data_IF_521724103134
#
_entry.id   IF_521724103134
#
_cell.length_a   1.000
_cell.length_b   1.000
_cell.length_c   1.000
_cell.angle_alpha   90.00
_cell.angle_beta   90.00
_cell.angle_gamma   90.00
#
_symmetry.space_group_name_H-M   'P 1'
#
loop_
_entity.id
_entity.type
_entity.pdbx_description
1 polymer ?
#
# COMPACT_ATOMS: atom_id res chain seq x y z
N UNK A 1 -12.34 -25.68 71.22
CA UNK A 1 -12.37 -24.63 69.39
C UNK A 1 -11.57 -24.67 68.65
N UNK A 2 -12.12 -25.62 67.38
CA UNK A 2 -11.59 -25.90 66.15
C UNK A 2 -11.33 -24.95 65.49
N UNK A 3 -10.12 -24.84 65.00
CA UNK A 3 -8.98 -23.98 63.86
C UNK A 3 -9.52 -24.83 62.70
N UNK A 4 -10.23 -24.26 61.62
CA UNK A 4 -10.49 -24.90 60.43
C UNK A 4 -9.23 -24.52 59.27
N UNK A 5 -8.35 -25.43 58.99
CA UNK A 5 -7.27 -25.20 57.54
C UNK A 5 -8.61 -25.21 56.63
N UNK A 6 -8.46 -23.94 55.85
CA UNK A 6 -8.59 -23.77 53.99
C UNK A 6 -7.47 -24.23 52.98
N UNK A 7 -7.97 -25.74 52.50
CA UNK A 7 -7.03 -26.03 51.68
C UNK A 7 -7.94 -25.64 50.38
N UNK A 8 -6.86 -24.56 49.75
CA UNK A 8 -7.19 -23.91 48.94
C UNK A 8 -6.82 -24.49 47.50
N UNK A 9 -8.03 -26.17 46.28
CA UNK A 9 -7.35 -26.75 45.15
C UNK A 9 -7.70 -25.38 44.42
N UNK A 10 -6.29 -25.38 43.51
CA UNK A 10 -6.22 -24.93 42.16
C UNK A 10 -6.38 -26.17 41.11
N UNK A 11 -7.99 -25.73 40.65
CA UNK A 11 -8.00 -26.22 38.97
C UNK A 11 -7.49 -25.44 38.45
N UNK A 12 -6.25 -26.20 37.55
CA UNK A 12 -5.58 -25.98 36.39
C UNK A 12 -7.02 -25.96 35.21
N UNK A 13 -7.48 -25.10 34.82
CA UNK A 13 -8.34 -25.36 33.56
C UNK A 13 -7.21 -24.27 32.09
N UNK A 14 -7.03 -25.49 31.95
CA UNK A 14 -5.79 -25.96 30.60
C UNK A 14 -7.02 -25.03 28.94
N UNK A 15 -6.93 -23.52 29.34
CA UNK A 15 -8.09 -22.70 28.39
C UNK A 15 -6.82 -23.48 27.14
N UNK A 16 -7.09 -24.32 26.03
CA UNK A 16 -6.75 -24.33 24.88
C UNK A 16 -7.16 -23.02 24.20
N UNK A 17 -6.50 -22.14 23.69
CA UNK A 17 -6.73 -21.32 23.31
C UNK A 17 -6.59 -21.52 21.63
N UNK A 18 -7.42 -21.26 21.37
CA UNK A 18 -7.58 -20.98 19.68
C UNK A 18 -6.60 -20.40 19.41
N UNK A 19 -5.61 -20.36 18.36
CA UNK A 19 -4.45 -19.10 17.47
C UNK A 19 -5.62 -17.97 17.14
N UNK A 20 -5.50 -17.01 17.68
CA UNK A 20 -6.02 -15.86 17.38
C UNK A 20 -5.44 -15.50 16.09
N UNK A 21 -6.70 -15.44 15.32
CA UNK A 21 -7.04 -15.00 13.86
C UNK A 21 -6.12 -13.81 13.53
N UNK A 22 -5.38 -13.62 12.61
CA UNK A 22 -4.08 -12.68 11.77
C UNK A 22 -5.39 -11.63 12.23
N UNK A 23 -5.18 -10.46 12.84
CA UNK A 23 -5.88 -9.11 12.71
C UNK A 23 -5.30 -8.04 12.17
N UNK A 24 -6.01 -8.03 11.21
CA UNK A 24 -5.54 -6.01 11.05
C UNK A 24 -5.47 -5.30 11.30
N UNK A 25 -4.23 -4.64 11.87
CA UNK A 25 -4.28 -3.43 13.14
C UNK A 25 -4.03 -2.11 12.76
N UNK A 26 -4.37 -1.07 13.48
CA UNK A 26 -4.59 0.16 13.16
C UNK A 26 -3.55 0.73 14.46
N UNK A 27 -2.18 1.57 14.11
CA UNK A 27 -1.81 2.46 14.98
C UNK A 27 -1.66 3.84 14.54
N UNK A 28 -2.16 5.26 14.92
CA UNK A 28 -2.14 6.37 15.21
C UNK A 28 -1.83 7.01 15.91
N UNK A 29 -0.20 7.39 15.27
CA UNK A 29 0.44 8.70 16.37
C UNK A 29 -0.06 10.05 15.93
N UNK A 30 -0.02 10.68 16.99
CA UNK A 30 -0.58 11.88 17.51
C UNK A 30 0.37 13.16 18.25
N UNK A 31 0.11 13.95 18.55
CA UNK A 31 0.95 15.00 19.34
C UNK A 31 2.08 15.14 19.56
N UNK A 32 2.39 15.11 17.87
CA UNK A 32 4.28 15.43 17.95
C UNK A 32 3.82 16.47 16.82
N UNK A 33 5.23 17.22 16.55
CA UNK A 33 4.97 18.04 15.12
C UNK A 33 4.97 17.52 14.02
N UNK A 34 4.12 18.28 12.82
CA UNK A 34 4.12 18.23 12.14
C UNK A 34 5.46 17.32 11.11
N UNK A 35 6.61 18.53 11.59
CA UNK A 35 7.79 17.44 10.56
C UNK A 35 8.21 16.70 11.75
N UNK A 36 8.40 16.01 12.49
CA UNK A 36 8.24 14.90 13.07
C UNK A 36 7.55 13.65 12.10
N UNK A 37 5.99 14.17 12.59
CA UNK A 37 5.55 12.87 11.49
C UNK A 37 5.79 12.60 10.06
N UNK A 38 6.05 14.27 9.55
CA UNK A 38 6.34 14.11 8.14
C UNK A 38 7.98 13.11 7.85
N UNK A 39 9.05 13.12 9.00
CA UNK A 39 9.99 12.44 9.36
C UNK A 39 9.84 10.74 9.10
N UNK A 40 8.34 10.81 9.25
CA UNK A 40 7.95 8.80 9.27
C UNK A 40 7.83 8.75 8.06
N UNK A 41 7.55 9.54 7.07
CA UNK A 41 7.55 9.44 5.29
C UNK A 41 8.59 8.69 4.95
N UNK A 42 8.15 7.54 3.91
CA UNK A 42 9.05 6.63 3.51
C UNK A 42 9.65 6.81 2.08
N UNK A 43 10.40 7.41 1.69
CA UNK A 43 10.88 7.71 0.52
C UNK A 43 11.54 6.59 0.03
N UNK A 44 11.26 5.37 0.08
CA UNK A 44 11.20 4.46 -0.81
C UNK A 44 10.47 3.33 -0.54
N UNK A 45 8.92 3.59 -0.60
CA UNK A 45 7.92 2.84 -0.72
C UNK A 45 7.53 2.35 -2.17
N UNK A 46 6.36 1.19 -2.23
CA UNK A 46 6.38 0.55 -3.70
C UNK A 46 5.21 1.62 -4.24
N UNK A 47 4.78 2.78 -3.62
CA UNK A 47 3.89 3.88 -4.38
C UNK A 47 4.95 4.52 -4.95
N UNK A 48 6.24 4.65 -4.53
CA UNK A 48 6.72 6.11 -4.83
C UNK A 48 7.12 6.30 -6.12
N UNK A 49 6.37 8.04 -6.48
CA UNK A 49 6.23 8.19 -7.76
C UNK A 49 5.31 7.84 -8.60
N UNK A 50 4.42 7.19 -8.12
CA UNK A 50 3.37 6.40 -9.02
C UNK A 50 1.92 7.83 -8.94
N UNK A 51 1.68 7.32 -10.14
CA UNK A 51 0.11 8.13 -10.24
C UNK A 51 -1.15 7.59 -10.25
N UNK A 52 -1.98 7.79 -9.64
CA UNK A 52 -3.27 6.89 -9.27
C UNK A 52 -4.11 7.47 -10.69
N UNK A 53 -4.59 6.39 -10.69
CA UNK A 53 -5.58 6.74 -12.00
C UNK A 53 -7.09 6.90 -10.41
N UNK A 54 -7.61 8.28 -11.07
CA UNK A 54 -9.30 8.62 -10.41
C UNK A 54 -10.39 7.35 -11.07
N UNK A 55 -11.12 6.91 -10.10
CA UNK A 55 -11.80 5.99 -10.38
C UNK A 55 -13.61 6.53 -10.81
N UNK A 56 -14.81 5.92 -11.40
CA UNK A 56 -15.87 6.41 -11.66
C UNK A 56 -16.27 6.69 -10.55
N UNK A 57 -16.90 7.84 -9.76
CA UNK A 57 -17.18 8.76 -8.95
C UNK A 57 -16.34 9.79 -7.90
N UNK A 58 -15.05 9.92 -8.96
CA UNK A 58 -13.96 10.79 -7.81
C UNK A 58 -14.70 12.41 -8.04
N UNK A 59 -14.23 12.82 -7.17
CA UNK A 59 -15.32 14.50 -7.38
C UNK A 59 -13.71 15.33 -7.87
N UNK A 60 -12.70 14.92 -8.17
CA UNK A 60 -11.67 15.24 -8.30
C UNK A 60 -11.18 16.35 -7.22
N UNK A 61 -10.02 16.99 -7.26
CA UNK A 61 -9.26 17.98 -6.28
C UNK A 61 -10.47 19.14 -6.03
N UNK A 62 -10.02 19.79 -4.90
CA UNK A 62 -10.72 20.93 -4.75
C UNK A 62 -9.85 22.00 -5.62
N UNK A 63 -10.38 23.41 -5.66
CA UNK A 63 -10.07 24.72 -6.58
C UNK A 63 -8.97 24.63 -6.19
N UNK A 64 -9.08 25.22 -4.95
CA UNK A 64 -7.39 25.30 -3.64
C UNK A 64 -6.34 25.00 -3.73
N UNK A 65 -6.51 23.24 -4.15
CA UNK A 65 -5.57 22.44 -4.70
C UNK A 65 -4.83 23.05 -5.73
N UNK A 66 -3.53 23.14 -5.95
CA UNK A 66 -2.56 23.23 -7.22
C UNK A 66 -2.78 22.12 -8.19
N UNK A 67 -3.56 20.82 -7.73
CA UNK A 67 -3.58 19.88 -8.64
C UNK A 67 -5.01 19.66 -9.48
N UNK A 68 -5.79 20.79 -8.93
CA UNK A 68 -7.69 20.95 -9.26
C UNK A 68 -7.42 20.69 -11.39
N UNK A 69 -7.12 21.75 -11.98
CA UNK A 69 -6.89 21.77 -12.97
C UNK A 69 -6.20 20.75 -13.71
N UNK A 70 -5.75 19.84 -12.98
CA UNK A 70 -4.71 18.80 -13.79
C UNK A 70 -4.15 17.97 -12.50
N UNK A 71 -4.63 16.45 -11.87
CA UNK A 71 -4.24 15.24 -11.29
C UNK A 71 -2.56 15.29 -11.08
N UNK A 72 -1.82 15.39 -12.72
CA UNK A 72 -0.36 15.38 -12.48
C UNK A 72 0.61 16.91 -12.74
N UNK A 73 0.02 17.73 -11.98
CA UNK A 73 0.13 18.99 -11.81
C UNK A 73 1.38 18.85 -10.44
N UNK A 74 2.51 18.74 -10.22
CA UNK A 74 3.91 18.65 -9.95
C UNK A 74 4.00 19.66 -8.57
N UNK A 75 2.87 20.42 -8.21
CA UNK A 75 2.86 21.55 -7.38
C UNK A 75 1.66 20.95 -6.76
N UNK A 76 0.65 19.93 -7.48
CA UNK A 76 -0.09 19.51 -6.15
C UNK A 76 0.10 17.79 -6.23
N UNK A 77 1.31 17.44 -7.23
CA UNK A 77 1.72 16.28 -7.50
C UNK A 77 2.71 15.57 -6.34
N UNK A 78 2.93 15.93 -5.51
CA UNK A 78 3.17 15.10 -4.37
C UNK A 78 1.22 14.23 -3.52
N UNK A 79 1.04 13.64 -5.13
CA UNK A 79 0.39 12.44 -5.48
C UNK A 79 -0.02 11.20 -4.17
N UNK A 80 0.20 12.02 -3.06
CA UNK A 80 0.46 10.70 -2.22
C UNK A 80 1.58 9.96 -1.73
N UNK A 81 2.26 9.89 -2.70
CA UNK A 81 3.64 9.13 -3.30
C UNK A 81 4.66 9.56 -3.31
N UNK A 82 4.97 11.13 -2.88
CA UNK A 82 6.51 11.50 -4.09
C UNK A 82 7.44 11.81 -2.78
N UNK A 83 7.11 11.42 -1.68
CA UNK A 83 7.86 11.17 -0.39
C UNK A 83 8.21 12.58 0.11
N UNK A 84 7.36 13.20 -0.26
CA UNK A 84 7.21 15.23 0.36
C UNK A 84 6.08 15.04 1.42
N UNK A 85 6.10 14.99 1.82
CA UNK A 85 4.64 15.79 2.95
C UNK A 85 3.93 16.96 2.86
N UNK A 86 4.38 17.99 4.03
CA UNK A 86 3.69 19.06 3.69
C UNK A 86 4.32 19.57 3.08
N UNK A 87 3.87 20.60 1.79
CA UNK A 87 4.53 21.65 1.32
C UNK A 87 3.45 22.86 1.41
N UNK A 88 2.29 22.82 1.75
CA UNK A 88 1.48 24.24 1.79
C UNK A 88 -0.22 23.92 1.96
N UNK A 89 -0.48 25.19 2.47
CA UNK A 89 -1.40 24.86 3.73
C UNK A 89 -2.86 24.51 2.76
N UNK A 90 -2.71 23.87 1.46
CA UNK A 90 -3.79 22.89 0.90
C UNK A 90 -3.52 21.92 -0.05
N UNK A 91 -2.01 21.43 0.98
CA UNK A 91 -1.15 20.44 0.37
C UNK A 91 -2.12 19.25 0.85
N UNK A 92 -2.70 18.30 -0.28
CA UNK A 92 -3.31 17.07 0.04
C UNK A 92 -4.93 17.62 -0.15
N UNK A 93 -5.50 18.53 -0.16
CA UNK A 93 -6.43 19.03 0.10
C UNK A 93 -7.87 18.35 -1.21
N UNK A 94 -8.68 17.32 -0.77
CA UNK A 94 -9.44 16.81 -1.45
C UNK A 94 -10.98 17.49 -1.56
N UNK A 95 -11.36 17.29 -2.73
CA UNK A 95 -12.65 18.22 -3.15
C UNK A 95 -13.79 17.99 -1.68
N UNK A 96 -14.20 19.36 -1.29
CA UNK A 96 -14.90 19.53 -0.32
C UNK A 96 -16.83 18.95 -0.93
N UNK A 97 -17.37 18.69 0.55
CA UNK A 97 -18.70 18.58 -0.21
C UNK A 97 -19.08 17.35 -0.46
N UNK A 98 -18.95 16.22 -0.66
CA UNK A 98 -18.92 14.77 -1.08
C UNK A 98 -20.42 14.62 -0.65
N UNK A 99 -21.33 14.16 -1.69
CA UNK A 99 -22.71 13.73 -0.87
C UNK A 99 -22.62 12.32 0.51
N UNK A 100 -23.66 12.83 1.23
CA UNK A 100 -23.35 11.73 2.50
C UNK A 100 -23.06 10.10 2.18
N UNK A 101 -22.03 9.86 2.82
CA UNK A 101 -21.34 8.29 2.62
C UNK A 101 -21.04 8.33 1.46
N UNK A 102 -20.26 9.24 0.68
CA UNK A 102 -19.42 8.89 -0.34
C UNK A 102 -18.10 9.44 -0.05
N UNK A 103 -17.31 8.62 -1.18
CA UNK A 103 -15.76 9.13 -0.88
C UNK A 103 -15.81 10.56 -1.42
N UNK A 104 -14.86 11.24 -1.17
CA UNK A 104 -14.05 12.92 -1.45
C UNK A 104 -13.28 12.49 -2.28
N UNK A 105 -12.42 11.61 -2.52
CA UNK A 105 -11.60 10.49 -3.59
C UNK A 105 -11.43 9.30 -3.71
N UNK A 106 -11.23 8.87 -4.89
CA UNK A 106 -11.16 7.55 -5.17
C UNK A 106 -9.98 7.08 -6.03
N UNK A 107 -9.08 6.59 -5.45
CA UNK A 107 -7.75 6.19 -6.20
C UNK A 107 -7.77 5.07 -6.64
N UNK A 108 -6.73 4.67 -7.83
CA UNK A 108 -6.05 3.19 -8.08
C UNK A 108 -4.71 3.78 -7.94
N UNK A 109 -3.89 2.56 -7.58
CA UNK A 109 -2.80 2.48 -7.90
C UNK A 109 -2.53 0.57 -8.98
N UNK A 110 -1.68 0.74 -10.11
CA UNK A 110 -1.56 -0.32 -10.80
C UNK A 110 -0.02 -0.23 -10.20
N UNK A 111 0.32 -1.48 -9.42
CA UNK A 111 1.74 -1.81 -8.90
C UNK A 111 2.70 -2.57 -10.29
N UNK A 112 3.84 -2.35 -10.48
CA UNK A 112 4.66 -2.63 -11.64
C UNK A 112 5.08 -3.84 -11.94
N UNK A 113 3.96 -4.96 -10.22
CA UNK A 113 4.15 -6.53 -10.89
C UNK A 113 3.25 -6.68 -9.05
N UNK A 114 3.08 -7.89 -9.00
CA UNK A 114 2.89 -8.71 -7.61
C UNK A 114 3.50 -8.53 -6.72
N UNK A 115 2.61 -7.59 -5.78
CA UNK A 115 3.57 -7.31 -4.45
C UNK A 115 2.93 -7.87 -3.67
N UNK A 116 3.71 -8.50 -2.41
CA UNK A 116 3.42 -8.59 -1.02
C UNK A 116 3.08 -7.27 -0.38
N UNK A 117 2.09 -6.77 0.01
CA UNK A 117 1.73 -6.22 0.64
C UNK A 117 1.98 -6.08 3.06
N UNK A 118 3.34 -5.30 3.73
CA UNK A 118 3.15 -5.52 4.59
C UNK A 118 2.52 -4.72 5.40
N UNK A 119 2.54 -3.06 5.03
CA UNK A 119 1.91 -2.38 6.03
C UNK A 119 1.34 -0.91 4.87
N UNK A 120 0.40 -0.44 5.30
CA UNK A 120 0.32 0.59 4.51
C UNK A 120 0.29 2.05 5.58
N UNK A 121 0.71 3.00 5.09
CA UNK A 121 0.60 4.45 6.13
C UNK A 121 -0.08 5.51 5.29
N UNK A 122 -0.85 6.45 6.42
CA UNK A 122 -1.14 7.47 5.74
C UNK A 122 -0.95 8.89 6.77
N UNK A 123 -0.48 9.77 6.03
CA UNK A 123 -0.10 10.91 6.86
C UNK A 123 -1.12 11.76 6.32
N UNK A 124 -2.08 12.52 7.11
CA UNK A 124 -3.04 13.62 7.64
C UNK A 124 -2.39 14.54 7.96
N UNK A 125 -3.16 16.13 7.26
CA UNK A 125 -2.62 17.55 8.50
C UNK A 125 -2.73 18.26 7.73
N UNK A 126 -3.27 19.55 8.83
CA UNK A 126 -3.52 21.05 8.75
C UNK A 126 -2.98 22.29 9.51
N UNK A 127 -1.73 22.31 8.90
CA UNK A 127 -0.80 23.55 9.49
C UNK A 127 -1.33 24.22 9.45
N UNK A 128 -2.51 25.07 8.91
CA UNK A 128 -2.90 26.70 9.18
C UNK A 128 -3.98 26.63 10.75
N UNK A 129 -5.11 25.53 10.90
CA UNK A 129 -5.44 25.73 12.04
C UNK A 129 -5.98 24.44 12.79
N UNK A 130 -4.83 23.30 12.41
CA UNK A 130 -5.31 22.24 12.90
C UNK A 130 -6.70 21.60 13.32
N UNK A 131 -7.59 22.06 12.55
CA UNK A 131 -9.00 21.33 13.08
C UNK A 131 -9.09 19.47 12.38
N UNK A 132 -10.16 19.61 12.57
CA UNK A 132 -10.90 18.19 12.25
C UNK A 132 -10.12 17.47 10.89
N UNK A 133 -9.59 18.00 9.77
CA UNK A 133 -9.34 18.11 8.76
C UNK A 133 -7.65 17.54 8.59
N UNK A 134 -7.28 17.19 10.05
CA UNK A 134 -6.04 16.14 10.40
C UNK A 134 -6.25 14.69 10.24
N UNK A 135 -7.69 14.32 10.35
CA UNK A 135 -8.14 13.05 10.56
C UNK A 135 -8.34 12.36 9.41
N UNK A 136 -8.82 11.02 8.93
CA UNK A 136 -8.86 10.76 7.81
C UNK A 136 -9.61 9.42 8.17
N UNK A 137 -10.01 9.30 7.04
CA UNK A 137 -11.58 7.83 6.90
C UNK A 137 -10.81 7.65 5.37
N UNK A 138 -10.79 5.98 5.67
CA UNK A 138 -10.25 5.29 4.18
C UNK A 138 -11.14 4.15 4.12
N UNK A 139 -11.44 4.03 2.61
CA UNK A 139 -11.87 2.38 2.62
C UNK A 139 -10.66 2.22 1.51
N UNK A 140 -10.14 0.37 1.91
CA UNK A 140 -8.83 0.33 1.45
C UNK A 140 -9.35 -1.15 0.51
N UNK A 141 -9.07 -1.36 -0.57
CA UNK A 141 -9.26 -2.51 -1.76
C UNK A 141 -7.66 -3.16 -2.43
N UNK A 142 -8.06 -4.41 -2.71
CA UNK A 142 -6.78 -4.75 -3.76
C UNK A 142 -7.47 -5.79 -4.44
N UNK A 143 -6.77 -5.87 -5.35
CA UNK A 143 -6.09 -6.60 -6.50
C UNK A 143 -5.47 -7.64 -6.25
N UNK A 144 -5.49 -8.79 -6.62
CA UNK A 144 -4.26 -10.36 -6.92
C UNK A 144 -4.46 -10.32 -8.52
N UNK A 145 -5.35 -10.22 -9.07
CA UNK A 145 -5.81 -10.63 -10.55
C UNK A 145 -5.75 -9.04 -11.92
N UNK A 146 -4.88 -8.18 -11.91
CA UNK A 146 -4.77 -7.03 -13.32
C UNK A 146 -6.01 -6.44 -12.79
N UNK A 147 -6.80 -6.03 -11.54
CA UNK A 147 -7.82 -5.19 -11.35
C UNK A 147 -9.01 -6.05 -11.53
N UNK A 148 -9.09 -7.19 -12.33
CA UNK A 148 -10.39 -7.68 -12.71
C UNK A 148 -11.17 -7.79 -11.03
N UNK A 149 -10.62 -8.51 -10.18
CA UNK A 149 -11.98 -8.40 -9.21
C UNK A 149 -11.11 -7.47 -7.49
N UNK A 150 -11.94 -7.03 -7.11
CA UNK A 150 -10.71 -6.15 -5.82
C UNK A 150 -11.87 -7.11 -4.46
N UNK A 151 -11.19 -7.35 -3.45
CA UNK A 151 -11.10 -7.69 -2.30
C UNK A 151 -11.05 -6.40 -0.91
N UNK A 152 -12.18 -6.75 0.00
CA UNK A 152 -11.50 -5.35 0.84
C UNK A 152 -10.88 -5.64 2.07
N UNK A 153 -9.86 -4.75 1.85
CA UNK A 153 -9.17 -4.99 3.13
C UNK A 153 -9.51 -4.53 4.55
N UNK A 154 -10.27 -3.12 4.16
CA UNK A 154 -10.71 -2.90 5.30
C UNK A 154 -11.66 -1.17 5.20
N UNK A 155 -12.47 -0.88 6.32
CA UNK A 155 -12.36 0.44 6.45
C UNK A 155 -12.12 0.50 7.88
N UNK A 156 -10.96 2.25 7.58
CA UNK A 156 -9.96 2.24 8.65
C UNK A 156 -10.56 3.83 9.18
N UNK A 157 -10.21 4.00 10.24
CA UNK A 157 -10.53 5.28 10.87
C UNK A 157 -8.93 5.36 11.67
N UNK A 158 -9.09 7.17 11.57
CA UNK A 158 -7.44 7.42 11.86
C UNK A 158 -7.48 7.80 13.68
N UNK A 159 -8.81 7.98 14.02
CA UNK A 159 -8.92 8.56 15.65
C UNK A 159 -10.49 7.73 16.18
N UNK A 160 -10.51 7.39 17.21
CA UNK A 160 -12.24 7.20 17.74
C UNK A 160 -13.08 8.05 16.95
N UNK A 161 -14.28 7.86 16.67
CA UNK A 161 -15.28 9.10 16.44
C UNK A 161 -15.41 9.74 17.69
N UNK A 162 -16.22 11.21 17.21
CA UNK A 162 -15.99 12.01 18.47
C UNK A 162 -14.56 12.65 18.99
N UNK A 163 -13.53 12.35 18.48
CA UNK A 163 -12.22 12.67 19.14
C UNK A 163 -11.98 14.41 18.57
N UNK A 164 -12.07 15.63 19.24
CA UNK A 164 -11.61 16.72 19.26
C UNK A 164 -10.15 16.81 18.57
N UNK A 165 -10.08 17.57 17.95
CA UNK A 165 -8.64 17.88 17.15
C UNK A 165 -9.16 19.70 17.24
N UNK A 166 -8.99 20.73 18.27
CA UNK A 166 -9.59 21.57 18.29
C UNK A 166 -7.89 22.44 18.61
N UNK A 167 -7.50 23.29 17.62
CA UNK A 167 -6.27 24.15 17.91
C UNK A 167 -7.50 25.81 17.76
N UNK A 168 -6.80 26.53 18.65
CA UNK A 168 -7.38 27.75 19.49
C UNK A 168 -6.67 28.95 18.03
N UNK A 169 -6.85 28.19 16.91
CA UNK A 169 -5.41 29.03 15.48
C UNK A 169 -4.36 29.57 15.96
N UNK A 170 -4.23 29.37 17.28
CA UNK A 170 -2.86 29.70 17.84
C UNK A 170 -1.52 28.88 17.27
N UNK A 171 -0.46 29.37 16.06
CA UNK A 171 0.74 29.08 15.84
C UNK A 171 1.23 28.51 17.29
N UNK A 172 1.66 26.83 17.28
CA UNK A 172 2.66 26.90 18.33
C UNK A 172 1.97 26.46 19.95
N UNK A 173 0.53 26.51 19.94
CA UNK A 173 0.59 26.55 21.30
C UNK A 173 -0.54 24.96 21.28
N UNK A 174 -0.28 23.90 20.33
CA UNK A 174 -0.37 22.61 20.46
C UNK A 174 0.12 22.35 19.46
N UNK A 175 0.79 21.03 19.38
CA UNK A 175 1.55 20.46 18.17
C UNK A 175 0.64 19.39 17.35
N UNK A 176 -0.48 18.98 17.45
CA UNK A 176 -0.89 18.14 17.13
C UNK A 176 -1.67 18.80 15.46
N UNK A 177 -1.08 18.79 14.71
CA UNK A 177 -1.04 19.79 13.04
C UNK A 177 -0.88 18.61 12.01
N UNK A 178 -1.02 17.38 12.24
CA UNK A 178 -0.93 15.77 11.64
C UNK A 178 -1.07 14.61 12.51
N UNK A 179 -1.62 13.51 11.63
CA UNK A 179 -1.65 12.54 12.49
C UNK A 179 -1.02 10.98 11.49
N UNK A 180 -0.11 10.69 11.50
CA UNK A 180 0.27 9.05 11.02
C UNK A 180 -0.86 7.84 11.35
N UNK A 181 -1.42 7.65 10.51
CA UNK A 181 -2.35 6.07 10.57
C UNK A 181 -1.43 5.05 9.52
N UNK A 182 -1.18 3.93 10.37
CA UNK A 182 -0.01 3.07 10.00
C UNK A 182 -1.18 1.88 10.24
N UNK A 183 -1.00 1.00 9.21
CA UNK A 183 -2.04 0.14 9.12
C UNK A 183 -1.33 -1.64 8.77
N UNK A 184 -1.71 -2.55 9.64
CA UNK A 184 -0.16 -3.65 9.40
C UNK A 184 -0.82 -4.91 9.94
N UNK A 185 -0.33 -6.01 9.74
CA UNK A 185 -0.98 -7.39 9.97
C UNK A 185 0.12 -7.20 11.73
N UNK A 186 -0.51 -7.51 12.69
CA UNK A 186 0.33 -7.86 14.44
C UNK A 186 0.92 -8.95 14.69
N UNK A 187 0.12 -9.85 13.87
CA UNK A 187 0.58 -11.00 13.89
C UNK A 187 1.18 -11.92 12.53
N UNK A 188 1.71 -11.37 11.46
CA UNK A 188 2.06 -11.72 10.52
C UNK A 188 2.86 -10.71 9.73
N UNK A 189 4.14 -10.50 8.88
CA UNK A 189 4.86 -9.49 8.04
C UNK A 189 3.91 -9.00 7.06
N UNK A 190 3.40 -9.84 6.02
CA UNK A 190 2.15 -9.68 4.98
C UNK A 190 0.72 -9.37 5.62
N UNK A 191 0.60 -8.18 5.32
CA UNK A 191 -0.82 -7.37 5.16
C UNK A 191 -2.10 -8.26 4.34
N UNK A 192 -1.50 -8.40 2.64
CA UNK A 192 -1.85 -8.78 1.66
C UNK A 192 -0.91 -9.13 0.89
N UNK A 193 -0.84 -10.59 0.03
CA UNK A 193 -0.13 -10.73 -0.63
C UNK A 193 -0.09 -11.09 -1.82
N UNK A 194 0.53 -11.11 -2.94
CA UNK A 194 0.55 -10.67 -4.68
C UNK A 194 -0.53 -9.43 -5.05
N UNK A 195 -0.58 -8.54 -4.50
CA UNK A 195 -1.24 -7.36 -4.88
C UNK A 195 -0.65 -6.63 -6.21
N UNK A 196 -1.58 -6.52 -7.21
CA UNK A 196 -1.52 -6.32 -8.36
C UNK A 196 -1.91 -4.93 -8.68
N UNK A 197 -3.09 -4.27 -7.52
CA UNK A 197 -3.86 -2.88 -7.70
C UNK A 197 -4.18 -2.53 -6.29
N UNK A 198 -3.91 -1.58 -6.08
CA UNK A 198 -4.49 -0.79 -4.81
C UNK A 198 -5.40 0.20 -4.88
N UNK A 199 -6.30 0.52 -4.08
CA UNK A 199 -7.32 1.13 -4.36
C UNK A 199 -7.50 1.82 -2.95
N UNK A 200 -8.04 3.33 -2.98
CA UNK A 200 -8.48 4.19 -1.51
C UNK A 200 -9.00 5.00 -2.08
N UNK A 201 -10.01 4.93 -0.96
CA UNK A 201 -11.27 5.46 -1.32
C UNK A 201 -11.40 6.73 -0.13
N UNK A 202 -11.09 7.74 0.09
CA UNK A 202 -10.81 8.60 1.29
C UNK A 202 -12.48 9.39 1.28
N UNK A 203 -12.82 9.76 2.84
CA UNK A 203 -14.11 9.93 2.66
C UNK A 203 -14.24 11.46 3.27
N UNK A 204 -15.35 11.70 3.43
CA UNK A 204 -15.43 12.83 3.72
C UNK A 204 -14.76 13.09 5.85
N UNK A 205 -14.26 14.26 6.40
CA UNK A 205 -14.04 14.23 8.15
C UNK A 205 -15.42 15.45 8.40
N UNK A 206 -14.74 16.55 9.47
CA UNK A 206 -15.58 17.08 9.86
C UNK A 206 -14.83 18.26 10.77
N UNK A 207 -14.88 19.57 10.02
CA UNK A 207 -14.29 19.98 11.20
C UNK A 207 -15.08 21.25 12.27
N UNK A 208 -16.54 21.00 12.14
CA UNK A 208 -17.32 21.54 13.04
C UNK A 208 -16.82 21.53 14.61
N UNK A 209 -15.93 22.39 15.45
CA UNK A 209 -15.20 22.52 16.58
C UNK A 209 -14.18 21.16 16.81
N UNK A 210 -13.60 21.13 15.54
CA UNK A 210 -12.79 20.41 15.41
C UNK A 210 -12.96 18.35 15.85
N UNK A 211 -14.34 18.30 15.66
CA UNK A 211 -14.97 16.89 16.08
C UNK A 211 -14.67 15.97 14.68
N UNK A 212 -13.87 15.04 15.04
CA UNK A 212 -14.32 13.45 14.08
C UNK A 212 -15.23 12.79 14.34
N UNK A 213 -16.24 13.14 12.83
CA UNK A 213 -17.42 12.36 12.58
C UNK A 213 -17.13 11.24 11.60
N UNK A 214 -18.18 10.05 11.32
CA UNK A 214 -18.14 8.97 10.56
C UNK A 214 -18.87 9.79 9.20
N UNK A 215 -18.68 9.37 8.15
CA UNK A 215 -19.80 9.90 6.98
C UNK A 215 -21.00 9.41 6.53
N UNK A 216 -21.41 8.89 7.13
CA UNK A 216 -22.40 8.30 7.18
C UNK A 216 -23.47 9.25 8.19
N UNK A 217 -24.96 9.29 7.43
CA UNK A 217 -25.97 9.61 8.35
C UNK A 217 -26.32 8.40 9.52
N UNK A 218 -26.81 7.90 10.33
CA UNK A 218 -27.01 7.14 10.97
C UNK A 218 -25.72 6.00 10.99
N UNK A 219 -26.49 4.89 10.76
CA UNK A 219 -25.26 3.41 11.22
C UNK A 219 -24.39 3.48 9.67
N UNK A 220 -23.23 3.30 10.36
CA UNK A 220 -22.36 3.21 9.38
C UNK A 220 -22.60 2.05 9.01
N UNK A 221 -22.82 1.37 7.69
CA UNK A 221 -22.20 0.14 6.49
C UNK A 221 -20.98 -0.63 7.02
N UNK A 222 -19.97 0.06 7.46
CA UNK A 222 -18.81 -0.79 7.59
C UNK A 222 -18.78 -1.22 8.48
N UNK A 223 -19.00 -0.60 9.41
CA UNK A 223 -18.85 -0.68 11.62
C UNK A 223 -20.25 -1.32 12.17
N UNK A 224 -21.14 -1.36 11.65
CA UNK A 224 -22.92 -1.01 12.07
C UNK A 224 -22.70 -0.25 13.22
N UNK A 225 -22.41 0.69 13.34
CA UNK A 225 -22.01 1.56 14.67
C UNK A 225 -23.04 2.90 14.33
N UNK A 226 -23.95 3.72 15.11
CA UNK A 226 -23.82 4.90 14.93
C UNK A 226 -23.14 5.29 15.58
N UNK A 227 -22.71 6.47 15.07
CA UNK A 227 -22.09 7.80 16.27
C UNK A 227 -23.07 8.48 17.08
N UNK A 228 -24.14 8.50 16.56
CA UNK A 228 -24.84 9.50 17.11
C UNK A 228 -24.71 11.24 16.73
N UNK A 229 -23.73 11.53 15.75
CA UNK A 229 -23.53 12.73 15.55
C UNK A 229 -24.11 12.49 13.64
N UNK A 230 -24.00 14.47 13.27
CA UNK A 230 -24.29 15.00 11.99
C UNK A 230 -23.30 13.60 10.99
N UNK A 231 -23.70 13.80 9.80
CA UNK A 231 -22.20 13.03 8.69
C UNK A 231 -21.34 14.21 8.47
N UNK A 232 -20.34 13.41 8.84
CA UNK A 232 -18.96 14.59 7.66
C UNK A 232 -19.12 15.19 6.69
N UNK A 233 -18.47 16.32 5.95
CA UNK A 233 -19.04 16.89 5.05
C UNK A 233 -18.09 17.88 3.98
N UNK A 234 -16.89 17.61 5.10
CA UNK A 234 -15.26 18.40 4.79
C UNK A 234 -14.31 16.89 3.90
N UNK A 235 -13.68 17.37 3.37
CA UNK A 235 -12.52 16.76 2.91
C UNK A 235 -11.10 16.90 3.89
N UNK A 236 -10.79 15.46 3.98
CA UNK A 236 -9.24 16.07 5.22
C UNK A 236 -8.26 16.43 3.95
N UNK A 237 -7.37 16.61 5.05
CA UNK A 237 -6.02 17.36 4.01
C UNK A 237 -5.11 15.66 3.97
N UNK A 238 -4.58 15.05 2.68
CA UNK A 238 -4.24 14.10 2.97
C UNK A 238 -2.60 14.39 2.36
N UNK A 239 -1.16 14.35 3.03
CA UNK A 239 -0.03 14.56 2.66
C UNK A 239 0.47 13.25 1.81
N UNK A 240 0.66 12.23 2.25
CA UNK A 240 1.13 11.07 1.70
C UNK A 240 0.66 9.92 2.52
N UNK A 241 0.87 8.75 1.37
CA UNK A 241 0.31 7.55 1.71
C UNK A 241 1.61 6.40 1.34
N UNK A 242 2.30 6.06 2.18
CA UNK A 242 3.25 4.98 1.94
C UNK A 242 2.56 3.54 1.97
N UNK A 243 3.40 2.80 0.87
CA UNK A 243 3.03 1.36 1.06
C UNK A 243 4.43 0.65 1.39
N UNK A 244 4.66 -0.07 2.04
CA UNK A 244 5.74 -0.94 2.60
C UNK A 244 5.33 -2.57 2.09
N UNK A 245 6.37 -2.65 1.06
CA UNK A 245 6.12 -3.90 1.15
C UNK A 245 7.35 -4.86 -0.30
N UNK A 246 7.27 -6.13 -0.62
CA UNK A 246 8.36 -6.66 -1.36
C UNK A 246 7.10 -7.17 -2.96
N UNK A 247 8.59 -7.50 -3.57
CA UNK A 247 7.99 -8.49 -5.02
C UNK A 247 7.84 -9.67 -4.15
N UNK A 248 5.77 -9.85 -4.85
CA UNK A 248 5.84 -11.16 -4.17
C UNK A 248 6.49 -12.09 -5.15
N UNK A 249 6.64 -13.43 -4.77
CA UNK A 249 7.77 -14.53 -5.24
C UNK A 249 7.17 -14.77 -6.43
N UNK A 250 7.31 -14.49 -7.67
CA UNK A 250 6.87 -15.17 -8.47
C UNK A 250 6.09 -16.97 -8.57
N UNK A 251 5.04 -16.86 -8.73
CA UNK A 251 4.86 -18.62 -8.64
C UNK A 251 5.83 -19.15 -9.67
N UNK A 252 6.39 -20.31 -9.31
CA UNK A 252 6.59 -20.92 -10.05
C UNK A 252 6.33 -22.58 -10.03
N UNK A 253 6.14 -23.36 -10.87
CA UNK A 253 5.80 -24.44 -10.82
C UNK A 253 6.80 -25.63 -11.38
N UNK A 254 8.06 -25.07 -11.73
CA UNK A 254 9.30 -25.72 -11.69
C UNK A 254 9.51 -26.21 -10.47
N UNK A 255 9.51 -27.43 -9.96
CA UNK A 255 9.78 -28.02 -8.99
C UNK A 255 10.94 -28.60 -8.42
N UNK A 256 11.27 -29.06 -9.78
CA UNK A 256 12.82 -29.96 -9.78
C UNK A 256 13.77 -28.84 -10.11
N UNK A 257 13.96 -27.37 -10.76
CA UNK A 257 14.71 -26.73 -10.96
C UNK A 257 15.19 -26.50 -12.86
N UNK A 258 14.68 -27.31 -13.77
CA UNK A 258 14.98 -28.07 -14.58
C UNK A 258 14.48 -26.63 -15.90
N UNK A 259 13.97 -25.79 -15.10
CA UNK A 259 13.32 -24.66 -16.23
C UNK A 259 11.70 -25.08 -17.24
N UNK A 260 11.61 -26.71 -16.97
CA UNK A 260 10.31 -26.71 -17.66
C UNK A 260 9.42 -27.34 -16.79
N UNK A 261 8.12 -26.96 -16.55
CA UNK A 261 7.05 -27.79 -16.13
C UNK A 261 6.25 -28.88 -16.41
N UNK A 262 7.01 -29.96 -16.19
CA UNK A 262 5.82 -31.35 -16.74
C UNK A 262 5.92 -31.83 -15.79
N UNK A 263 5.45 -33.48 -16.53
CA UNK A 263 5.22 -33.99 -15.15
C UNK A 263 5.57 -34.87 -14.10
N UNK A 264 6.89 -34.30 -14.04
CA UNK A 264 7.88 -34.43 -12.50
C UNK A 264 7.74 -33.45 -11.59
N UNK A 265 7.63 -32.47 -12.63
CA UNK A 265 7.04 -31.18 -11.25
C UNK A 265 5.29 -31.99 -10.35
N UNK A 266 4.51 -32.26 -11.30
CA UNK A 266 3.28 -33.07 -11.00
C UNK A 266 3.48 -33.68 -9.46
N UNK A 267 4.78 -34.70 -9.93
CA UNK A 267 4.86 -35.64 -9.08
C UNK A 267 5.64 -35.07 -7.74
N UNK A 268 6.41 -33.72 -7.98
CA UNK A 268 7.23 -33.49 -6.82
C UNK A 268 6.04 -32.59 -5.95
N UNK A 269 4.87 -31.86 -7.03
CA UNK A 269 4.03 -31.06 -5.76
C UNK A 269 2.79 -32.82 -5.19
N UNK A 270 2.73 -33.61 -5.65
CA UNK A 270 2.03 -34.63 -5.64
C UNK A 270 2.72 -35.58 -3.78
N UNK A 271 4.23 -35.22 -3.93
CA UNK A 271 4.46 -35.48 -3.04
C UNK A 271 4.22 -34.74 -1.79
N UNK A 272 4.38 -33.55 -1.74
CA UNK A 272 4.37 -32.56 -0.72
C UNK A 272 3.04 -32.49 -0.34
N UNK A 273 1.90 -32.70 -1.12
CA UNK A 273 0.57 -32.06 -0.90
C UNK A 273 0.30 -32.43 1.05
N UNK A 274 -0.33 -31.29 1.38
CA UNK A 274 -0.58 -31.69 2.60
C UNK A 274 0.06 -31.06 3.37
N UNK A 275 1.75 -30.43 2.89
CA UNK A 275 2.33 -29.81 3.57
C UNK A 275 2.13 -28.29 4.46
N UNK A 276 2.22 -27.54 5.60
CA UNK A 276 1.29 -26.87 6.27
C UNK A 276 2.55 -25.88 6.91
N UNK A 277 2.93 -24.72 6.16
CA UNK A 277 4.08 -24.09 6.97
C UNK A 277 5.45 -24.15 6.60
N UNK A 278 5.82 -25.39 6.40
CA UNK A 278 7.01 -25.86 5.46
C UNK A 278 7.42 -26.01 3.80
N UNK A 279 6.32 -25.87 3.46
CA UNK A 279 6.26 -25.41 2.03
C UNK A 279 7.57 -25.09 1.43
N UNK A 280 8.02 -25.41 0.51
CA UNK A 280 8.94 -24.72 -0.36
C UNK A 280 9.04 -25.45 -1.87
N UNK A 281 9.42 -24.23 -3.08
CA UNK A 281 9.34 -24.59 -4.50
C UNK A 281 9.75 -26.37 -4.96
N UNK A 282 10.81 -26.35 -4.21
CA UNK A 282 11.22 -27.72 -4.18
C UNK A 282 10.55 -29.17 -3.72
N UNK A 283 9.54 -28.56 -3.02
CA UNK A 283 8.53 -29.52 -2.52
C UNK A 283 7.42 -29.46 -2.32
N UNK A 284 6.65 -28.42 -3.57
CA UNK A 284 5.79 -28.24 -4.16
C UNK A 284 4.74 -26.97 -3.98
N UNK A 285 5.13 -25.86 -2.94
CA UNK A 285 5.24 -24.84 -3.11
C UNK A 285 5.20 -23.89 -4.29
N UNK A 286 4.22 -23.42 -4.76
CA UNK A 286 4.31 -22.87 -6.06
C UNK A 286 3.93 -21.47 -6.02
N UNK A 287 3.25 -20.90 -4.94
CA UNK A 287 2.93 -19.83 -4.98
C UNK A 287 3.82 -18.86 -3.67
N UNK A 288 4.64 -19.76 -3.31
CA UNK A 288 5.67 -19.25 -1.90
C UNK A 288 4.72 -18.98 -0.73
N UNK A 289 3.71 -19.45 -0.30
CA UNK A 289 3.08 -19.31 0.79
C UNK A 289 3.36 -20.25 2.50
N UNK A 290 4.58 -21.14 1.89
CA UNK A 290 4.66 -21.96 2.19
C UNK A 290 3.82 -23.22 3.27
N UNK A 291 2.76 -23.09 2.40
CA UNK A 291 1.55 -24.58 2.10
C UNK A 291 1.73 -25.19 0.80
N UNK A 292 1.49 -26.65 0.85
CA UNK A 292 1.77 -27.17 -0.06
C UNK A 292 0.42 -27.87 -0.96
N UNK A 293 -0.75 -26.84 -1.45
CA UNK A 293 -2.18 -27.34 -2.10
C UNK A 293 -2.51 -27.09 -3.21
N UNK A 294 -4.07 -27.03 -3.27
CA UNK A 294 -4.64 -26.62 -4.24
C UNK A 294 -4.36 -25.56 -5.40
N UNK A 295 -3.71 -24.61 -4.53
CA UNK A 295 -3.36 -23.42 -5.12
C UNK A 295 -2.37 -23.40 -5.77
N UNK A 296 -1.50 -24.19 -5.88
CA UNK A 296 0.00 -24.67 -6.36
C UNK A 296 -0.50 -25.66 -7.07
N UNK A 297 -1.08 -26.22 -7.18
CA UNK A 297 -1.73 -27.28 -8.25
C UNK A 297 -2.39 -26.25 -9.24
N UNK A 298 -2.66 -25.59 -9.31
CA UNK A 298 -3.53 -24.58 -10.33
C UNK A 298 -2.67 -23.50 -10.88
N UNK A 299 -1.32 -23.15 -9.95
CA UNK A 299 0.43 -22.77 -10.79
C UNK A 299 0.57 -24.02 -11.59
N UNK A 300 0.30 -24.95 -11.68
CA UNK A 300 1.23 -25.75 -12.10
C UNK A 300 0.45 -26.01 -13.25
N UNK A 301 -0.95 -26.38 -13.42
CA UNK A 301 -2.05 -26.39 -14.62
C UNK A 301 -1.92 -25.14 -15.45
N UNK A 302 -1.51 -23.83 -14.94
CA UNK A 302 -1.31 -22.78 -15.68
C UNK A 302 -0.27 -22.90 -16.78
N UNK A 303 1.10 -23.23 -15.82
CA UNK A 303 1.94 -23.42 -16.52
C UNK A 303 2.65 -24.43 -16.94
N UNK A 304 1.78 -25.87 -17.04
CA UNK A 304 2.12 -27.37 -17.64
C UNK A 304 2.31 -26.87 -18.72
N UNK A 305 3.57 -27.26 -19.58
CA UNK A 305 4.19 -27.37 -20.94
C UNK A 305 4.58 -25.80 -21.31
N UNK A 306 4.91 -24.63 -20.48
CA UNK A 306 5.61 -23.71 -20.77
C UNK A 306 7.17 -23.83 -20.64
N UNK A 307 8.07 -23.32 -21.14
CA UNK A 307 9.00 -23.11 -21.14
C UNK A 307 9.71 -22.14 -20.41
N UNK A 308 10.32 -22.25 -19.25
CA UNK A 308 10.98 -20.93 -18.76
C UNK A 308 11.77 -20.08 -19.54
N UNK A 309 11.39 -19.38 -20.48
CA UNK A 309 12.33 -18.75 -21.29
C UNK A 309 12.96 -17.39 -20.25
N UNK A 310 14.27 -17.78 -19.67
CA UNK A 310 15.06 -16.89 -19.28
C UNK A 310 15.61 -15.75 -20.31
N UNK A 311 15.04 -14.49 -19.89
CA UNK A 311 15.70 -13.42 -20.63
C UNK A 311 16.86 -13.21 -21.02
N UNK A 312 17.10 -13.79 -22.13
CA UNK A 312 18.34 -13.68 -22.93
C UNK A 312 18.70 -12.00 -23.10
N UNK A 313 20.04 -12.13 -22.08
CA UNK A 313 20.50 -10.48 -21.90
C UNK A 313 20.49 -10.40 -23.50
N UNK A 314 20.15 -8.84 -23.82
CA UNK A 314 20.66 -8.30 -25.17
C UNK A 314 21.85 -8.76 -25.49
N UNK A 315 21.89 -9.00 -26.47
CA UNK A 315 23.56 -9.40 -27.20
C UNK A 315 24.15 -8.16 -27.26
N UNK A 316 25.08 -8.02 -26.69
CA UNK A 316 25.95 -6.86 -27.07
C UNK A 316 26.63 -6.67 -28.23
N UNK A 317 25.85 -6.95 -29.30
CA UNK A 317 26.19 -7.07 -30.70
C UNK A 317 25.95 -5.23 -30.76
N UNK A 318 24.83 -4.56 -30.23
CA UNK A 318 24.57 -3.12 -30.33
C UNK A 318 25.78 -2.01 -30.22
N UNK A 319 26.63 -2.78 -28.88
CA UNK A 319 27.77 -2.50 -27.91
C UNK A 319 28.91 -2.36 -29.36
N UNK A 320 29.03 -3.86 -29.97
CA UNK A 320 29.90 -3.80 -30.81
C UNK A 320 30.14 -3.59 -32.14
N UNK A 321 28.69 -3.30 -32.31
CA UNK A 321 28.58 -2.73 -33.62
C UNK A 321 28.23 -0.77 -33.82
N UNK A 322 28.41 -0.12 -32.03
CA UNK A 322 28.65 1.10 -32.21
C UNK A 322 30.01 1.28 -31.93
N UNK A 323 30.87 0.50 -31.09
CA UNK A 323 32.24 0.87 -31.20
C UNK A 323 32.80 0.36 -32.53
N UNK A 324 32.51 -0.62 -33.38
CA UNK A 324 33.01 0.00 -34.67
C UNK A 324 33.25 0.62 -35.63
N UNK A 325 31.28 0.92 -35.62
CA UNK A 325 31.04 2.09 -36.23
C UNK A 325 32.31 3.53 -35.81
N UNK A 326 32.59 3.87 -35.11
CA UNK A 326 33.25 4.82 -33.67
C UNK A 326 34.38 4.48 -34.56
N UNK A 327 35.26 3.25 -33.97
CA UNK A 327 36.96 2.97 -34.79
C UNK A 327 36.96 3.28 -36.43
N UNK A 328 35.69 3.32 -37.19
CA UNK A 328 36.01 3.12 -38.58
C UNK A 328 36.25 4.69 -38.67
N UNK A 329 34.86 5.58 -38.01
CA UNK A 329 35.17 6.99 -38.33
C UNK A 329 36.27 7.76 -37.92
N UNK A 330 37.08 6.64 -36.60
CA UNK A 330 38.69 7.90 -36.36
C UNK A 330 39.39 7.13 -37.39
N UNK A 331 39.61 6.21 -37.97
CA UNK A 331 40.15 5.76 -39.60
C UNK A 331 40.39 6.72 -40.45
N UNK A 332 38.64 6.54 -40.90
CA UNK A 332 38.25 7.45 -42.11
C UNK A 332 39.18 9.19 -41.47
N UNK A 333 38.72 9.73 -40.51
CA UNK A 333 39.61 11.29 -40.54
C UNK A 333 41.13 11.05 -39.97
N UNK A 334 41.77 9.93 -40.24
CA UNK A 334 43.21 10.48 -39.99
C UNK A 334 43.52 10.15 -41.05
N UNK A 335 42.91 8.98 -42.16
CA UNK A 335 43.54 8.98 -43.98
C UNK A 335 43.02 10.69 -44.41
N UNK A 336 41.86 11.28 -44.36
CA UNK A 336 41.63 12.47 -44.93
C UNK A 336 42.50 13.56 -44.66
N UNK A 337 43.21 13.69 -43.19
CA UNK A 337 44.29 14.65 -43.18
C UNK A 337 45.66 14.47 -43.34
N UNK A 338 45.66 12.94 -43.75
CA UNK A 338 47.27 12.84 -44.00
C UNK A 338 47.27 13.32 -45.80
N UNK A 339 46.22 13.08 -46.69
CA UNK A 339 46.18 13.68 -48.01
C UNK A 339 45.94 15.50 -47.92
N UNK A 340 46.12 15.82 -46.85
CA UNK A 340 45.80 17.59 -46.96
C UNK A 340 47.69 18.17 -46.92
N UNK A 341 48.44 17.05 -45.84
CA UNK A 341 49.66 17.50 -45.90
C UNK A 341 50.33 17.15 -47.35
N UNK A 342 49.80 17.28 -48.43
CA UNK A 342 50.96 16.73 -49.61
C UNK A 342 50.66 17.82 -51.26
N UNK A 343 49.95 18.87 -50.43
CA UNK A 343 50.00 20.08 -51.79
C UNK A 343 50.64 21.33 -50.99
#
# INVERSE_FOLDING_TARGET
MRRKLLLWSWAAIALCGTPASATITTEATRGASAAELDGLIATNDILAGLIATELPGDHGWHPGNPASGNSANPNGLAAFTDGDGYLSGVTGLLNDFPPTGTPTKKLQYNLPGPTDIQQIGILSGNLNNADGRIFSTSVIRYSTNGGSSFALLGYFESAPLGSINNETGVPGATEDHALHLKIFNDNAEVLAAGVTNLQIDFYAVDNTGGQYRDPFDGVNPFTSIDDGLTPAFVAPLIWEIDVIGNAATANSADFDGNDVVDGKDFLVWQRGFGAVGTGSLATGDANGDHDVDGDDLTVWKNQFGTVGIAAIPEPSALTLVCIGMLASISQQSRRTRAAVCEN
#
